data_IF_953944997953
#
_entry.id   IF_953944997953
#
_cell.length_a   1.000
_cell.length_b   1.000
_cell.length_c   1.000
_cell.angle_alpha   90.00
_cell.angle_beta   90.00
_cell.angle_gamma   90.00
#
_symmetry.space_group_name_H-M   'P 1'
#
loop_
_entity.id
_entity.type
_entity.pdbx_description
1 polymer ?
#
# COMPACT_ATOMS: atom_id res chain seq x y z
N UNK A 1 3.41 -2.27 15.90
CA UNK A 1 4.05 -2.79 14.82
C UNK A 1 4.12 -0.83 13.84
N UNK A 2 3.15 -0.09 13.99
CA UNK A 2 3.45 1.46 13.34
C UNK A 2 4.64 2.02 14.35
N UNK A 3 4.59 1.85 15.53
CA UNK A 3 5.71 2.45 16.72
C UNK A 3 7.27 2.39 15.99
N UNK A 4 7.37 1.30 15.54
CA UNK A 4 8.69 0.93 14.87
C UNK A 4 9.03 1.67 13.63
N UNK A 5 8.29 1.95 12.80
CA UNK A 5 8.23 3.19 12.28
C UNK A 5 8.14 4.46 12.15
N UNK A 6 7.49 4.62 13.85
CA UNK A 6 8.22 6.10 14.57
C UNK A 6 8.91 6.20 15.18
N UNK A 7 10.07 5.24 15.15
CA UNK A 7 11.36 5.31 15.64
C UNK A 7 12.29 6.17 15.84
N UNK A 8 12.80 6.92 17.03
CA UNK A 8 13.32 8.61 16.49
C UNK A 8 14.58 8.18 17.41
N UNK A 9 15.19 6.88 17.20
CA UNK A 9 16.44 6.87 18.65
C UNK A 9 17.49 7.49 18.01
N UNK A 10 18.10 8.43 19.36
CA UNK A 10 19.35 9.17 18.91
C UNK A 10 20.23 8.74 18.32
N UNK A 11 20.80 7.28 18.65
CA UNK A 11 22.06 6.59 18.10
C UNK A 11 21.74 5.83 16.90
N UNK A 12 22.01 6.04 15.78
CA UNK A 12 21.87 5.44 14.55
C UNK A 12 21.55 6.54 14.01
N UNK A 13 21.00 6.11 12.47
CA UNK A 13 20.19 6.80 11.30
C UNK A 13 18.67 6.38 11.89
N UNK A 14 17.50 7.33 12.46
CA UNK A 14 16.55 7.03 12.60
C UNK A 14 15.73 6.61 11.91
N UNK A 15 14.59 6.01 11.56
CA UNK A 15 13.52 5.18 10.05
C UNK A 15 12.28 7.08 10.22
N UNK A 16 12.37 7.23 11.07
CA UNK A 16 11.46 8.61 10.89
C UNK A 16 12.81 10.22 11.15
N UNK A 17 12.74 10.70 9.84
CA UNK A 17 13.68 12.07 10.09
C UNK A 17 12.27 13.34 9.81
N UNK A 18 12.63 13.95 10.59
CA UNK A 18 11.47 15.54 10.03
C UNK A 18 11.98 16.75 10.44
N UNK A 19 13.73 16.58 10.60
CA UNK A 19 14.21 17.77 11.07
C UNK A 19 14.20 18.72 10.19
N UNK A 20 14.46 19.96 10.31
CA UNK A 20 13.66 21.33 9.35
C UNK A 20 15.58 21.69 8.49
N UNK A 21 16.27 20.83 9.24
CA UNK A 21 17.69 21.26 8.81
C UNK A 21 18.49 19.92 8.36
N UNK A 22 17.62 18.99 7.57
CA UNK A 22 17.93 17.60 7.74
C UNK A 22 19.20 17.93 6.48
N UNK A 23 20.21 18.26 6.42
CA UNK A 23 21.50 18.26 5.32
C UNK A 23 21.46 17.42 4.24
N UNK A 24 20.82 16.48 3.92
CA UNK A 24 20.60 15.93 2.74
C UNK A 24 19.03 15.83 2.18
N UNK A 25 18.18 16.73 2.75
CA UNK A 25 16.83 17.12 2.42
C UNK A 25 15.84 15.34 2.48
N UNK A 26 16.50 14.36 3.00
CA UNK A 26 15.25 12.80 2.84
C UNK A 26 14.69 12.47 4.34
N UNK A 27 13.94 14.09 4.61
CA UNK A 27 13.11 13.67 5.79
C UNK A 27 11.51 12.88 5.14
N UNK A 28 11.60 12.20 6.18
CA UNK A 28 10.26 11.24 6.27
C UNK A 28 8.66 11.98 6.07
N UNK A 29 8.07 12.04 4.44
CA UNK A 29 7.21 12.86 4.31
C UNK A 29 5.71 12.24 4.99
N UNK A 30 5.47 11.06 4.95
CA UNK A 30 4.70 9.54 5.28
C UNK A 30 5.16 8.31 5.39
N UNK A 31 4.55 7.31 6.01
CA UNK A 31 4.98 6.67 6.32
C UNK A 31 3.44 5.25 5.60
N UNK A 32 3.86 4.70 5.12
CA UNK A 32 2.75 3.80 4.19
C UNK A 32 2.43 2.43 5.40
N UNK A 33 1.10 1.87 5.50
CA UNK A 33 1.08 0.95 5.96
C UNK A 33 -0.39 -0.09 4.99
N UNK A 34 0.56 -1.20 4.86
CA UNK A 34 0.04 -2.32 4.18
C UNK A 34 -0.41 -3.21 5.23
N UNK A 35 -1.53 -3.67 4.89
CA UNK A 35 -2.54 -4.85 5.58
C UNK A 35 -2.95 -5.65 4.68
N UNK A 36 -2.30 -6.57 4.59
CA UNK A 36 -2.51 -7.53 3.14
C UNK A 36 -3.28 -8.97 4.06
N UNK A 37 -4.76 -8.96 3.33
CA UNK A 37 -5.66 -9.96 4.05
C UNK A 37 -6.24 -11.13 2.54
N UNK A 38 -7.21 -11.67 2.87
CA UNK A 38 -7.95 -13.03 1.90
C UNK A 38 -8.83 -12.08 1.29
N UNK A 39 -9.46 -10.66 1.73
CA UNK A 39 -10.37 -10.10 0.93
C UNK A 39 -9.80 -9.02 0.39
N UNK A 40 -8.47 -8.51 0.29
CA UNK A 40 -7.81 -7.42 -0.22
C UNK A 40 -6.73 -6.72 0.50
N UNK A 41 -6.73 -6.05 0.14
CA UNK A 41 -5.41 -4.96 0.60
C UNK A 41 -5.98 -3.66 1.45
N UNK A 42 -5.62 -3.53 2.80
CA UNK A 42 -5.56 -2.17 3.07
C UNK A 42 -5.00 -1.55 3.28
N UNK A 43 -4.84 0.01 2.76
CA UNK A 43 -3.27 0.65 2.34
C UNK A 43 -3.73 2.00 3.32
N UNK A 44 -3.25 1.90 4.12
CA UNK A 44 -3.19 4.07 4.66
C UNK A 44 -1.94 4.23 4.78
N UNK A 45 -1.76 5.80 4.89
CA UNK A 45 -0.64 6.35 4.84
C UNK A 45 -0.75 7.56 5.92
N UNK A 46 0.50 7.59 6.72
CA UNK A 46 0.26 8.72 8.17
C UNK A 46 1.56 9.71 7.31
N UNK A 47 0.89 10.76 8.16
CA UNK A 47 1.80 11.84 8.06
C UNK A 47 2.37 12.69 9.54
N UNK A 48 3.19 12.71 9.93
CA UNK A 48 2.99 13.28 11.52
C UNK A 48 2.15 12.28 12.50
N UNK A 49 2.51 10.85 12.30
CA UNK A 49 1.46 10.29 13.11
C UNK A 49 0.07 10.55 12.30
N UNK A 50 -0.61 11.53 11.49
CA UNK A 50 -2.13 11.68 11.40
C UNK A 50 -2.28 10.42 10.21
N UNK A 51 -3.12 10.19 10.11
CA UNK A 51 -3.82 9.59 8.81
C UNK A 51 -4.33 10.50 7.75
N UNK A 52 -3.42 10.01 6.58
CA UNK A 52 -3.58 11.24 5.74
C UNK A 52 -4.62 10.26 4.48
N UNK A 53 -4.53 9.27 4.44
CA UNK A 53 -4.64 7.94 3.37
C UNK A 53 -5.50 6.70 3.94
N UNK A 54 -6.29 6.60 3.64
CA UNK A 54 -6.78 5.97 4.40
C UNK A 54 -8.05 4.75 2.81
N UNK A 55 -7.67 3.60 1.96
CA UNK A 55 -8.16 2.98 1.23
C UNK A 55 -8.32 1.16 1.47
N UNK A 56 -9.40 0.86 0.89
CA UNK A 56 -8.94 -0.62 0.50
C UNK A 56 -9.53 -1.33 -0.95
N UNK A 57 -8.50 -2.01 -1.46
CA UNK A 57 -8.12 -2.66 -2.38
C UNK A 57 -8.76 -4.50 -3.16
N UNK A 58 -10.01 -4.57 -2.87
CA UNK A 58 -10.34 -5.84 -2.91
C UNK A 58 -9.60 -6.79 -3.69
N UNK A 59 -9.61 -7.97 -3.41
CA UNK A 59 -9.29 -8.81 -4.29
C UNK A 59 -9.97 -8.97 -5.50
N UNK A 60 -9.06 -9.00 -6.78
CA UNK A 60 -10.04 -9.52 -7.64
C UNK A 60 -11.13 -11.04 -7.87
N UNK A 61 -12.10 -11.03 -7.75
CA UNK A 61 -12.60 -11.86 -8.39
C UNK A 61 -12.40 -12.67 -9.59
N UNK A 62 -11.67 -13.77 -10.16
CA UNK A 62 -11.38 -14.18 -11.24
C UNK A 62 -12.37 -14.01 -11.80
N UNK A 63 -12.40 -13.33 -13.10
CA UNK A 63 -13.23 -13.12 -14.30
C UNK A 63 -13.90 -14.46 -14.68
N UNK A 64 -14.53 -14.98 -14.41
CA UNK A 64 -15.63 -16.62 -15.14
C UNK A 64 -14.61 -16.49 -16.82
N UNK A 65 -13.96 -17.52 -16.62
CA UNK A 65 -13.50 -17.34 -18.32
C UNK A 65 -14.66 -17.88 -19.26
N UNK A 66 -14.26 -16.61 -19.90
CA UNK A 66 -15.53 -16.95 -20.91
C UNK A 66 -14.96 -17.56 -22.10
N UNK A 67 -15.99 -18.86 -21.96
CA UNK A 67 -16.27 -19.92 -22.40
C UNK A 67 -17.03 -19.28 -23.96
N UNK A 68 -15.80 -19.01 -25.01
CA UNK A 68 -16.07 -19.16 -26.44
C UNK A 68 -17.47 -20.53 -26.71
N UNK A 69 -18.61 -20.04 -27.20
CA UNK A 69 -19.20 -20.80 -27.55
C UNK A 69 -19.04 -21.52 -29.02
N UNK A 70 -19.00 -22.43 -29.67
CA UNK A 70 -18.30 -23.10 -31.11
C UNK A 70 -18.92 -22.66 -31.45
N UNK A 71 -18.68 -22.20 -32.77
CA UNK A 71 -19.36 -21.87 -34.06
C UNK A 71 -20.01 -22.49 -34.85
N UNK A 72 -21.14 -23.01 -34.82
CA UNK A 72 -22.42 -23.43 -35.24
C UNK A 72 -21.78 -23.74 -36.98
N UNK A 73 -21.05 -25.28 -36.87
CA UNK A 73 -20.62 -25.63 -38.72
C UNK A 73 -21.68 -25.68 -39.53
N UNK A 74 -22.58 -24.21 -39.84
CA UNK A 74 -23.71 -24.49 -40.78
C UNK A 74 -23.09 -25.33 -42.15
N UNK A 75 -23.39 -26.83 -42.51
CA UNK A 75 -23.18 -27.48 -43.70
C UNK A 75 -24.00 -27.07 -44.54
N UNK A 76 -23.81 -26.46 -45.98
CA UNK A 76 -23.99 -26.41 -47.06
C UNK A 76 -24.36 -27.82 -48.11
#
# INVERSE_FOLDING_TARGET
MLDVLHDRALSGLPIYRDDPHDPDDENTLATALFEIGNAGVSMKAYRRRQCAFDTFVACATPEPARVSAPAALTRN
#
